data_IF_634522633027
#
_entry.id   IF_634522633027
#
_cell.length_a   1.000
_cell.length_b   1.000
_cell.length_c   1.000
_cell.angle_alpha   90.00
_cell.angle_beta   90.00
_cell.angle_gamma   90.00
#
_symmetry.space_group_name_H-M   'P 1'
#
loop_
_entity.id
_entity.type
_entity.pdbx_description
1 polymer ?
#
# COMPACT_ATOMS: atom_id res chain seq x y z
N UNK A 1 6.20 -43.40 -47.60
CA UNK A 1 7.50 -42.71 -46.27
C UNK A 1 8.48 -43.07 -46.62
N UNK A 2 9.46 -42.24 -46.39
CA UNK A 2 8.99 -40.83 -46.79
C UNK A 2 8.77 -40.19 -47.87
N UNK A 3 8.53 -38.94 -47.70
CA UNK A 3 8.18 -38.09 -49.39
C UNK A 3 9.45 -38.45 -50.12
N UNK A 4 9.16 -38.57 -51.61
CA UNK A 4 10.41 -38.68 -52.24
C UNK A 4 11.31 -37.44 -52.63
N UNK A 5 10.86 -36.09 -52.25
CA UNK A 5 11.35 -35.05 -52.42
C UNK A 5 12.00 -34.62 -50.79
N UNK A 6 11.91 -35.61 -50.02
CA UNK A 6 12.78 -35.09 -48.73
C UNK A 6 14.11 -35.42 -48.87
N UNK A 7 14.94 -36.38 -49.41
CA UNK A 7 16.43 -36.60 -49.82
C UNK A 7 16.53 -37.63 -48.40
N UNK A 8 15.14 -38.55 -47.90
CA UNK A 8 15.28 -39.57 -46.72
C UNK A 8 14.76 -40.80 -47.64
N UNK A 9 15.48 -41.78 -47.22
CA UNK A 9 15.09 -43.21 -47.65
C UNK A 9 15.16 -43.99 -46.10
N UNK A 10 14.02 -44.81 -46.29
CA UNK A 10 14.02 -46.02 -45.10
C UNK A 10 14.91 -47.59 -45.68
N UNK A 11 15.89 -47.98 -44.68
CA UNK A 11 16.45 -48.89 -45.18
C UNK A 11 15.38 -50.23 -45.07
N UNK A 12 15.99 -51.35 -45.87
CA UNK A 12 14.60 -52.57 -45.44
C UNK A 12 14.71 -52.92 -43.89
N UNK A 13 15.42 -52.87 -43.03
CA UNK A 13 15.55 -53.04 -41.67
C UNK A 13 14.52 -52.21 -41.11
N UNK A 14 14.39 -50.60 -41.00
CA UNK A 14 13.82 -49.73 -40.80
C UNK A 14 12.08 -50.00 -41.34
N UNK A 15 12.15 -50.23 -42.12
CA UNK A 15 11.00 -50.70 -43.39
C UNK A 15 10.00 -52.06 -42.38
N UNK A 16 10.99 -53.48 -41.77
CA UNK A 16 10.28 -54.19 -41.51
C UNK A 16 9.77 -54.33 -40.16
N UNK A 17 10.99 -53.44 -39.40
CA UNK A 17 10.62 -52.64 -38.32
C UNK A 17 9.00 -52.06 -37.99
N UNK A 18 8.50 -51.14 -39.03
CA UNK A 18 7.69 -50.38 -39.16
C UNK A 18 6.45 -51.39 -39.31
N UNK A 19 6.28 -52.48 -40.69
CA UNK A 19 5.34 -53.69 -40.46
C UNK A 19 5.08 -54.52 -39.58
N UNK A 20 6.63 -54.78 -38.84
CA UNK A 20 6.52 -55.24 -37.33
C UNK A 20 5.50 -54.98 -36.29
N UNK A 21 5.62 -53.62 -36.03
CA UNK A 21 5.11 -52.04 -35.22
C UNK A 21 3.42 -52.51 -35.27
N UNK A 22 2.99 -52.09 -36.95
CA UNK A 22 1.72 -52.06 -37.52
C UNK A 22 0.87 -53.60 -37.27
N UNK A 23 1.83 -54.78 -37.34
CA UNK A 23 1.00 -56.26 -36.72
C UNK A 23 0.85 -56.39 -35.51
N UNK A 24 1.60 -55.64 -34.72
CA UNK A 24 1.65 -55.67 -33.38
C UNK A 24 0.22 -55.07 -33.01
N UNK A 25 -0.23 -53.94 -33.77
CA UNK A 25 -1.60 -53.45 -33.36
C UNK A 25 -1.06 -51.76 -32.99
N UNK A 26 0.14 -51.32 -33.49
CA UNK A 26 0.51 -49.70 -33.68
C UNK A 26 0.36 -49.22 -32.61
N UNK A 27 0.42 -49.62 -31.11
CA UNK A 27 0.59 -49.13 -30.00
C UNK A 27 1.39 -48.11 -30.26
N UNK A 28 1.23 -46.59 -29.58
CA UNK A 28 1.52 -45.38 -29.81
C UNK A 28 1.92 -45.09 -28.36
N UNK A 29 3.22 -45.23 -27.64
CA UNK A 29 3.17 -44.56 -26.50
C UNK A 29 3.13 -42.75 -26.13
N UNK A 30 2.28 -42.54 -25.20
CA UNK A 30 1.72 -40.95 -25.04
C UNK A 30 3.23 -40.37 -24.51
N UNK A 31 3.34 -39.23 -25.32
CA UNK A 31 4.62 -38.20 -25.36
C UNK A 31 4.66 -38.29 -23.47
N UNK A 32 5.92 -38.22 -23.28
CA UNK A 32 6.88 -38.12 -21.72
C UNK A 32 6.30 -36.56 -20.70
N UNK A 33 5.95 -36.03 -21.77
CA UNK A 33 5.44 -34.38 -21.21
C UNK A 33 4.26 -34.75 -20.55
N UNK A 34 3.01 -35.50 -20.81
CA UNK A 34 1.80 -35.84 -20.80
C UNK A 34 1.72 -36.99 -20.09
N UNK A 35 2.15 -37.61 -19.56
CA UNK A 35 2.59 -38.38 -18.56
C UNK A 35 2.34 -38.26 -17.00
N UNK A 36 1.83 -38.37 -16.38
CA UNK A 36 2.00 -37.90 -15.12
C UNK A 36 3.26 -38.18 -14.48
N UNK A 37 3.91 -37.61 -13.60
CA UNK A 37 5.10 -37.58 -12.79
C UNK A 37 5.73 -39.00 -11.93
N UNK A 38 6.41 -39.53 -11.72
CA UNK A 38 6.37 -41.25 -10.78
C UNK A 38 7.57 -40.79 -10.13
N UNK A 39 7.78 -40.74 -8.58
CA UNK A 39 8.71 -40.74 -8.40
C UNK A 39 9.27 -42.32 -8.84
N UNK A 40 10.48 -41.89 -9.37
CA UNK A 40 11.62 -42.96 -9.63
C UNK A 40 12.17 -44.04 -8.76
N UNK A 41 12.50 -45.23 -8.06
CA UNK A 41 13.07 -45.82 -7.62
C UNK A 41 15.24 -44.93 -7.77
N UNK A 42 15.45 -44.68 -6.54
CA UNK A 42 17.17 -43.82 -6.72
C UNK A 42 17.91 -45.10 -7.36
N UNK A 43 18.98 -44.87 -8.15
CA UNK A 43 19.33 -45.37 -8.88
C UNK A 43 20.84 -45.93 -7.70
N UNK A 44 21.29 -47.04 -7.71
CA UNK A 44 22.50 -47.38 -6.89
C UNK A 44 24.01 -47.04 -8.03
N UNK A 45 24.51 -46.42 -7.21
CA UNK A 45 25.81 -45.35 -7.70
C UNK A 45 27.19 -46.39 -7.20
N UNK A 46 28.36 -46.32 -7.93
CA UNK A 46 29.86 -46.91 -7.81
C UNK A 46 30.55 -46.05 -6.45
N UNK A 47 30.42 -44.72 -6.80
CA UNK A 47 31.06 -43.75 -6.30
C UNK A 47 29.74 -42.84 -5.75
N UNK A 48 29.24 -43.62 -4.64
CA UNK A 48 28.08 -42.89 -3.85
C UNK A 48 28.22 -42.11 -2.41
N UNK A 49 30.24 -41.53 -2.69
CA UNK A 49 30.23 -40.83 -1.42
C UNK A 49 30.32 -39.32 -2.55
N UNK A 50 30.43 -39.54 -4.24
CA UNK A 50 30.27 -37.90 -4.61
C UNK A 50 28.98 -37.29 -4.44
N UNK A 51 27.91 -38.21 -4.28
CA UNK A 51 26.63 -37.53 -4.32
C UNK A 51 26.35 -37.26 -2.78
N UNK A 52 25.85 -36.00 -2.70
CA UNK A 52 25.57 -35.20 -1.40
C UNK A 52 24.05 -35.51 -1.38
N UNK A 53 23.27 -35.66 -2.22
CA UNK A 53 21.54 -36.01 -2.51
C UNK A 53 21.24 -36.61 -3.16
N UNK A 54 19.62 -36.61 -3.74
CA UNK A 54 19.21 -37.94 -4.34
C UNK A 54 19.00 -37.24 -5.91
N UNK A 55 19.06 -35.77 -6.10
CA UNK A 55 19.38 -35.63 -7.66
C UNK A 55 20.69 -35.73 -8.35
N UNK A 56 22.29 -36.07 -7.52
CA UNK A 56 23.52 -36.32 -7.74
C UNK A 56 23.72 -37.62 -8.09
N UNK A 57 22.83 -38.95 -7.65
CA UNK A 57 22.35 -40.13 -7.69
C UNK A 57 22.13 -40.11 -9.22
N UNK A 58 21.18 -39.55 -9.47
CA UNK A 58 20.72 -39.25 -10.99
C UNK A 58 21.52 -38.85 -12.17
N UNK A 59 22.71 -37.86 -11.71
CA UNK A 59 23.63 -37.39 -12.68
C UNK A 59 24.71 -38.19 -11.97
N UNK A 60 25.25 -39.17 -11.16
CA UNK A 60 26.09 -39.89 -10.99
C UNK A 60 26.07 -41.07 -11.97
N UNK A 61 24.90 -41.74 -12.12
CA UNK A 61 24.53 -43.08 -12.85
C UNK A 61 24.66 -42.51 -14.24
N UNK A 62 24.30 -41.19 -14.87
CA UNK A 62 24.68 -40.89 -15.74
C UNK A 62 25.83 -40.67 -16.82
N UNK A 63 26.61 -39.96 -15.42
CA UNK A 63 28.19 -39.71 -15.59
C UNK A 63 29.10 -41.41 -16.09
N UNK A 64 28.73 -42.15 -14.61
CA UNK A 64 28.84 -43.91 -15.02
C UNK A 64 28.67 -43.78 -16.36
N UNK A 65 27.55 -44.14 -16.90
CA UNK A 65 27.29 -44.63 -18.17
C UNK A 65 27.97 -44.19 -19.23
N UNK A 66 28.04 -42.85 -19.52
CA UNK A 66 28.99 -42.61 -20.35
C UNK A 66 30.67 -42.27 -19.59
N UNK A 67 31.15 -43.30 -19.08
CA UNK A 67 32.46 -43.39 -18.63
C UNK A 67 33.14 -42.12 -18.42
N UNK A 68 31.95 -41.30 -17.59
CA UNK A 68 32.79 -39.76 -17.41
C UNK A 68 32.75 -39.73 -16.09
N UNK A 69 34.27 -39.64 -15.60
CA UNK A 69 34.49 -38.73 -13.96
C UNK A 69 33.83 -37.80 -13.43
N UNK A 70 33.37 -37.35 -12.10
CA UNK A 70 32.79 -35.95 -11.86
C UNK A 70 34.54 -35.42 -11.12
N UNK A 71 34.29 -33.97 -11.86
CA UNK A 71 35.28 -33.18 -11.68
C UNK A 71 35.28 -32.43 -9.92
N UNK A 72 36.60 -32.34 -9.91
CA UNK A 72 37.01 -32.06 -8.15
C UNK A 72 36.03 -31.07 -8.08
N UNK A 73 35.86 -30.99 -6.62
CA UNK A 73 35.08 -29.64 -6.20
C UNK A 73 36.08 -28.28 -6.56
N UNK A 74 35.27 -27.62 -6.68
CA UNK A 74 35.67 -25.69 -7.35
C UNK A 74 36.38 -25.53 -6.27
N UNK A 75 37.74 -24.27 -6.36
CA UNK A 75 37.90 -23.69 -5.18
C UNK A 75 36.73 -22.72 -4.41
N UNK A 76 37.18 -22.91 -3.33
CA UNK A 76 36.14 -21.83 -2.53
C UNK A 76 35.83 -19.98 -3.03
N UNK A 77 36.79 -19.45 -3.90
CA UNK A 77 36.42 -18.54 -4.28
C UNK A 77 35.67 -18.74 -5.67
N UNK A 78 35.44 -19.52 -6.50
CA UNK A 78 34.54 -19.72 -7.38
C UNK A 78 33.43 -20.56 -7.04
N UNK A 79 33.42 -21.46 -5.71
CA UNK A 79 31.76 -21.76 -5.02
C UNK A 79 31.08 -20.28 -5.05
N UNK A 80 31.62 -19.47 -4.09
CA UNK A 80 31.32 -18.29 -3.79
C UNK A 80 30.58 -17.52 -4.49
N UNK A 81 31.61 -17.49 -5.31
CA UNK A 81 30.94 -16.44 -6.79
C UNK A 81 30.07 -17.20 -7.60
N UNK A 82 29.98 -18.23 -7.66
CA UNK A 82 28.71 -19.34 -8.34
C UNK A 82 27.51 -18.90 -7.27
N UNK A 83 27.34 -19.37 -6.20
CA UNK A 83 26.37 -19.34 -5.36
C UNK A 83 25.62 -17.70 -5.55
N UNK A 84 26.40 -16.97 -5.13
CA UNK A 84 26.02 -15.36 -4.92
C UNK A 84 25.46 -14.72 -6.64
N UNK A 85 25.75 -15.15 -7.34
CA UNK A 85 25.56 -14.69 -8.87
C UNK A 85 24.39 -16.10 -9.47
N UNK A 86 24.04 -17.29 -8.83
CA UNK A 86 23.17 -18.24 -9.08
C UNK A 86 21.95 -17.23 -8.04
N UNK A 87 22.10 -17.21 -6.72
CA UNK A 87 20.69 -16.74 -5.59
C UNK A 87 20.56 -15.18 -5.82
N UNK A 88 21.69 -13.43 -6.28
CA UNK A 88 20.98 -12.34 -6.12
C UNK A 88 21.17 -11.91 -7.53
N UNK A 89 21.99 -13.02 -8.66
CA UNK A 89 22.47 -12.04 -9.82
C UNK A 89 23.60 -11.65 -9.75
N UNK A 90 24.26 -11.13 -8.39
CA UNK A 90 25.35 -10.18 -8.12
C UNK A 90 26.71 -10.56 -7.76
N UNK A 91 27.66 -10.00 -8.14
CA UNK A 91 29.02 -10.86 -7.18
C UNK A 91 28.95 -10.92 -6.13
N UNK A 92 29.75 -11.49 -4.94
CA UNK A 92 29.81 -11.17 -3.75
C UNK A 92 31.18 -9.79 -3.56
N UNK A 93 30.96 -9.15 -2.34
CA UNK A 93 31.69 -7.79 -2.10
C UNK A 93 33.03 -8.65 -1.45
N UNK A 94 34.20 -7.82 -1.64
CA UNK A 94 35.00 -8.09 -1.38
C UNK A 94 35.46 -8.57 0.20
N UNK A 95 34.85 -7.67 1.48
CA UNK A 95 34.17 -8.73 2.36
C UNK A 95 33.70 -9.45 2.78
N UNK A 96 32.41 -9.98 1.56
CA UNK A 96 31.88 -11.65 1.64
C UNK A 96 32.92 -12.23 1.18
N UNK A 97 34.39 -12.04 0.28
CA UNK A 97 35.17 -13.04 0.01
C UNK A 97 35.91 -13.19 1.07
N UNK A 98 36.60 -12.14 2.00
CA UNK A 98 37.08 -12.47 2.89
C UNK A 98 36.70 -13.67 4.12
N UNK A 99 35.78 -13.23 4.47
CA UNK A 99 34.85 -13.52 5.46
C UNK A 99 34.60 -15.16 5.06
N UNK A 100 34.19 -15.58 3.96
CA UNK A 100 33.75 -17.14 3.81
C UNK A 100 35.26 -17.64 3.45
N UNK A 101 36.72 -17.22 3.07
CA UNK A 101 37.37 -17.45 2.28
C UNK A 101 38.15 -17.74 4.45
N UNK A 102 38.37 -17.36 5.07
CA UNK A 102 38.92 -17.05 6.49
C UNK A 102 37.85 -18.32 7.47
N UNK A 103 36.79 -18.85 7.33
CA UNK A 103 35.86 -19.33 7.58
C UNK A 103 35.98 -20.68 7.18
N UNK A 104 37.22 -21.40 7.80
CA UNK A 104 37.42 -23.11 7.76
C UNK A 104 36.69 -23.99 8.53
N UNK A 105 35.06 -23.67 8.90
CA UNK A 105 34.12 -24.80 9.39
C UNK A 105 33.35 -25.41 8.66
N UNK A 106 32.59 -26.29 8.57
CA UNK A 106 31.95 -27.32 7.84
C UNK A 106 30.77 -26.98 7.43
N UNK A 107 30.29 -25.48 8.32
CA UNK A 107 29.14 -24.89 8.48
C UNK A 107 29.45 -23.82 7.30
N UNK A 108 30.65 -23.31 6.68
CA UNK A 108 30.83 -22.17 6.31
C UNK A 108 30.13 -21.83 4.72
N UNK A 109 29.63 -23.43 4.28
CA UNK A 109 28.78 -23.04 2.88
C UNK A 109 27.80 -22.74 2.97
N UNK A 110 27.30 -24.08 4.06
CA UNK A 110 25.45 -23.52 4.01
C UNK A 110 24.90 -22.16 5.07
N UNK A 111 26.29 -21.19 5.51
CA UNK A 111 25.81 -20.39 6.30
C UNK A 111 25.62 -18.78 5.00
N UNK A 112 26.40 -19.07 4.21
CA UNK A 112 26.47 -18.44 2.74
C UNK A 112 25.09 -18.59 1.73
N UNK A 113 24.73 -20.03 1.90
CA UNK A 113 23.32 -20.30 1.12
C UNK A 113 22.36 -19.73 1.95
N UNK A 114 22.14 -19.68 3.64
CA UNK A 114 20.95 -19.48 4.30
C UNK A 114 21.24 -17.40 4.34
N UNK A 115 21.95 -17.25 4.61
CA UNK A 115 22.28 -15.75 4.30
C UNK A 115 22.06 -15.42 2.70
N UNK A 116 22.27 -15.47 1.59
CA UNK A 116 21.75 -15.38 0.33
C UNK A 116 20.30 -15.85 0.13
N UNK A 117 19.72 -16.34 0.56
CA UNK A 117 18.07 -16.94 0.66
C UNK A 117 17.18 -16.23 1.64
N UNK A 118 17.89 -15.64 2.54
CA UNK A 118 17.40 -14.53 3.11
C UNK A 118 17.74 -12.93 2.82
N UNK A 119 18.53 -12.81 1.93
CA UNK A 119 18.64 -11.59 1.20
C UNK A 119 17.50 -11.14 0.24
N UNK A 120 17.07 -9.74 0.75
CA UNK A 120 16.25 -9.20 -0.92
C UNK A 120 16.33 -9.47 -2.03
N UNK A 121 17.70 -9.53 -2.09
CA UNK A 121 18.27 -9.49 -3.50
C UNK A 121 17.56 -10.80 -4.21
N UNK A 122 17.40 -12.19 -3.69
CA UNK A 122 16.99 -13.20 -4.24
C UNK A 122 15.66 -13.34 -4.90
N UNK A 123 14.51 -12.67 -4.31
CA UNK A 123 13.36 -12.26 -4.69
C UNK A 123 13.28 -11.93 -6.38
N UNK A 124 14.40 -9.89 -6.25
CA UNK A 124 14.56 -9.74 -7.25
C UNK A 124 15.40 -10.44 -8.70
N UNK A 125 16.16 -11.10 -8.14
CA UNK A 125 16.70 -12.26 -8.87
C UNK A 125 15.63 -12.87 -9.59
N UNK A 126 15.23 -13.90 -8.75
CA UNK A 126 14.33 -15.10 -9.22
C UNK A 126 13.30 -14.05 -10.10
N UNK A 127 12.41 -13.26 -9.31
CA UNK A 127 11.69 -13.05 -9.81
C UNK A 127 11.55 -12.31 -11.55
N UNK A 128 12.70 -11.93 -11.90
CA UNK A 128 13.27 -11.51 -13.24
C UNK A 128 12.69 -12.42 -14.28
N UNK A 129 12.68 -13.56 -14.38
CA UNK A 129 12.29 -14.96 -15.75
C UNK A 129 10.40 -14.87 -15.29
N UNK A 130 10.05 -14.99 -14.40
CA UNK A 130 8.71 -14.92 -14.37
C UNK A 130 8.10 -13.46 -14.55
N UNK A 131 8.90 -12.30 -14.53
CA UNK A 131 7.98 -10.93 -15.16
C UNK A 131 8.46 -11.17 -16.53
N UNK A 132 9.22 -11.91 -17.00
CA UNK A 132 9.65 -11.66 -18.38
C UNK A 132 8.27 -12.70 -18.71
N UNK A 133 8.10 -13.68 -18.18
CA UNK A 133 7.17 -15.16 -18.93
C UNK A 133 5.78 -14.49 -18.68
N UNK A 134 5.84 -13.30 -17.87
CA UNK A 134 4.49 -13.22 -17.30
C UNK A 134 4.17 -11.77 -18.34
N UNK A 135 5.10 -11.34 -19.03
CA UNK A 135 4.83 -9.83 -20.32
C UNK A 135 4.82 -8.44 -19.32
N UNK A 136 5.68 -8.72 -17.89
CA UNK A 136 5.74 -7.38 -17.81
C UNK A 136 6.39 -6.25 -18.16
N UNK A 137 5.17 -5.18 -17.64
CA UNK A 137 6.45 -3.97 -18.22
C UNK A 137 5.64 -2.60 -17.82
N UNK A 138 6.40 -1.65 -17.57
CA UNK A 138 6.22 -0.57 -17.51
C UNK A 138 5.38 0.74 -17.96
N UNK A 139 5.24 0.04 -19.32
CA UNK A 139 4.50 0.74 -20.50
C UNK A 139 3.55 -0.16 -20.76
N UNK A 140 2.91 0.72 -21.98
CA UNK A 140 1.72 -0.50 -22.48
C UNK A 140 2.03 -1.00 -23.79
N UNK A 141 3.23 -0.63 -24.47
CA UNK A 141 3.96 -1.26 -25.24
C UNK A 141 3.31 -1.07 -26.82
N UNK A 142 2.32 -0.29 -27.22
CA UNK A 142 1.68 0.02 -28.59
C UNK A 142 1.90 1.45 -28.60
N UNK A 143 1.33 1.63 -30.09
CA UNK A 143 1.55 3.16 -30.31
C UNK A 143 0.92 4.27 -29.12
N UNK A 144 0.86 4.52 -28.69
CA UNK A 144 0.00 4.83 -27.08
C UNK A 144 0.91 4.86 -26.20
N UNK A 145 1.97 4.45 -26.52
CA UNK A 145 3.28 3.80 -25.05
C UNK A 145 3.08 4.43 -24.28
N UNK A 146 2.09 4.69 -23.09
CA UNK A 146 2.26 5.32 -21.82
C UNK A 146 2.26 4.57 -20.51
N UNK A 147 3.08 5.44 -19.73
CA UNK A 147 3.47 4.20 -18.47
C UNK A 147 1.92 4.14 -18.03
N UNK A 148 2.17 2.86 -17.02
CA UNK A 148 1.01 1.73 -16.69
C UNK A 148 2.03 1.88 -15.22
N UNK A 149 0.82 1.32 -13.83
CA UNK A 149 1.29 1.53 -12.72
C UNK A 149 1.30 -0.63 -12.33
N UNK A 150 1.81 -0.88 -12.74
CA UNK A 150 1.81 -2.67 -12.66
C UNK A 150 3.15 -2.88 -11.41
N UNK A 151 3.78 -2.01 -11.13
CA UNK A 151 4.93 -1.94 -10.16
C UNK A 151 4.32 -3.15 -8.86
N UNK A 152 2.99 -2.81 -8.44
CA UNK A 152 2.67 -3.10 -7.19
C UNK A 152 2.70 -4.86 -7.26
N UNK A 153 2.29 -5.28 -9.15
CA UNK A 153 2.43 -6.88 -9.02
C UNK A 153 3.56 -7.36 -9.25
N UNK A 154 4.58 -6.50 -9.59
CA UNK A 154 6.06 -6.78 -9.68
C UNK A 154 6.73 -7.20 -8.55
N UNK A 155 6.10 -6.26 -7.21
CA UNK A 155 6.87 -6.20 -6.06
C UNK A 155 6.28 -7.36 -5.33
N UNK A 156 5.18 -7.66 -5.22
CA UNK A 156 4.38 -8.83 -4.94
C UNK A 156 4.74 -9.90 -5.01
N UNK A 157 5.59 -10.16 -6.52
CA UNK A 157 6.27 -11.32 -6.88
C UNK A 157 7.48 -11.56 -6.61
N UNK A 158 8.05 -10.66 -6.58
CA UNK A 158 9.25 -10.27 -5.27
C UNK A 158 9.41 -10.74 -3.68
N UNK A 159 8.03 -10.58 -3.09
CA UNK A 159 8.29 -10.63 -2.27
C UNK A 159 7.65 -12.05 -2.08
N UNK A 160 6.82 -13.13 -2.85
CA UNK A 160 6.21 -13.62 -3.08
C UNK A 160 7.53 -15.38 -3.08
N UNK A 161 8.58 -15.15 -3.52
CA UNK A 161 10.21 -15.59 -4.17
C UNK A 161 10.42 -15.32 -2.57
N UNK A 162 10.70 -14.49 -1.74
CA UNK A 162 11.55 -13.94 -0.77
C UNK A 162 11.02 -14.68 0.70
N UNK A 163 9.60 -14.81 0.10
CA UNK A 163 8.99 -15.51 1.55
C UNK A 163 8.61 -16.88 1.15
N UNK A 164 9.50 -17.77 0.29
CA UNK A 164 9.11 -19.04 -0.27
C UNK A 164 8.01 -19.69 -0.51
N UNK A 165 7.33 -18.95 -1.16
CA UNK A 165 5.98 -19.12 -0.96
C UNK A 165 5.27 -20.08 -1.85
N UNK A 166 4.20 -21.22 -1.30
CA UNK A 166 4.24 -22.19 -1.64
C UNK A 166 3.68 -22.34 -3.44
N UNK A 167 4.28 -22.60 -4.19
CA UNK A 167 3.72 -22.70 -5.60
C UNK A 167 2.38 -23.27 -5.56
N UNK A 168 1.74 -23.69 -5.47
CA UNK A 168 0.28 -23.98 -5.57
C UNK A 168 -0.19 -22.67 -4.91
N UNK A 169 0.04 -21.87 -4.03
CA UNK A 169 -0.72 -20.68 -3.54
C UNK A 169 -0.43 -19.55 -4.12
N UNK A 170 0.98 -19.49 -4.89
CA UNK A 170 1.60 -18.47 -5.62
C UNK A 170 1.02 -18.15 -7.02
N UNK A 171 0.26 -19.68 -7.75
CA UNK A 171 -0.60 -20.05 -8.41
C UNK A 171 -2.39 -19.47 -8.58
N UNK A 172 -2.81 -19.68 -7.60
CA UNK A 172 -4.41 -19.45 -6.97
C UNK A 172 -4.43 -17.77 -7.03
N UNK A 173 -3.11 -17.47 -6.25
CA UNK A 173 -3.44 -15.80 -6.16
C UNK A 173 -2.97 -14.97 -7.28
N UNK A 174 -2.57 -15.55 -8.16
CA UNK A 174 -2.22 -15.00 -9.33
C UNK A 174 -3.50 -14.93 -10.51
N UNK A 175 -3.98 -16.38 -10.69
CA UNK A 175 -5.05 -16.69 -11.75
C UNK A 175 -6.35 -16.23 -11.30
N UNK A 176 -6.29 -16.19 -10.09
CA UNK A 176 -7.92 -16.47 -9.25
C UNK A 176 -8.17 -15.70 -7.62
N UNK A 177 -6.74 -14.90 -7.56
CA UNK A 177 -6.84 -14.35 -6.12
C UNK A 177 -7.72 -13.56 -5.92
N UNK A 178 -8.41 -12.69 -7.22
CA UNK A 178 -9.98 -11.64 -6.69
C UNK A 178 -11.10 -12.50 -7.15
N UNK A 179 -11.13 -13.65 -7.08
CA UNK A 179 -12.29 -14.72 -6.89
C UNK A 179 -12.18 -15.38 -5.45
N UNK A 180 -11.09 -15.15 -4.66
CA UNK A 180 -11.49 -15.76 -3.47
C UNK A 180 -12.12 -15.37 -2.03
N UNK A 181 -12.90 -15.95 -1.68
CA UNK A 181 -13.45 -15.65 -0.36
C UNK A 181 -13.10 -14.49 0.22
N UNK A 182 -13.26 -13.20 0.47
CA UNK A 182 -12.96 -12.10 1.44
C UNK A 182 -11.22 -11.66 1.23
N UNK A 183 -11.11 -11.37 -0.17
CA UNK A 183 -9.59 -11.67 -0.66
C UNK A 183 -8.86 -10.47 -0.25
N UNK A 184 -7.90 -10.79 0.17
CA UNK A 184 -6.72 -9.56 1.17
C UNK A 184 -6.42 -8.51 -0.32
N UNK A 185 -6.07 -7.49 0.39
CA UNK A 185 -5.05 -6.28 -0.70
C UNK A 185 -4.37 -7.23 -1.49
N UNK A 186 -3.48 -8.35 -0.95
CA UNK A 186 -2.11 -8.91 -1.44
C UNK A 186 -2.83 -9.49 -3.00
N UNK A 187 -3.38 -10.28 -2.52
CA UNK A 187 -4.16 -11.40 -3.33
C UNK A 187 -5.49 -10.69 -4.82
N UNK A 188 -5.38 -9.55 -4.07
CA UNK A 188 -6.07 -8.70 -5.29
C UNK A 188 -4.99 -8.04 -6.04
N UNK A 189 -4.02 -7.70 -5.56
CA UNK A 189 -2.43 -7.27 -6.61
C UNK A 189 -2.07 -8.09 -7.39
N UNK A 190 -2.13 -9.54 -6.85
CA UNK A 190 -1.68 -10.70 -7.60
C UNK A 190 -2.01 -11.26 -8.81
N UNK A 191 -3.67 -10.84 -8.21
CA UNK A 191 -4.99 -10.96 -9.53
C UNK A 191 -4.14 -10.58 -11.04
N UNK A 192 -3.47 -9.50 -10.59
CA UNK A 192 -2.69 -8.43 -11.63
C UNK A 192 -1.82 -9.12 -12.83
N UNK A 193 -1.16 -10.33 -12.41
CA UNK A 193 -1.10 -11.02 -13.52
C UNK A 193 -2.09 -11.06 -14.37
N UNK A 194 -3.36 -11.39 -14.52
CA UNK A 194 -4.20 -11.24 -15.65
C UNK A 194 -4.30 -9.94 -16.49
N UNK A 195 -3.40 -8.98 -16.08
CA UNK A 195 -3.64 -7.42 -16.15
C UNK A 195 -2.47 -6.84 -16.95
N UNK A 196 -1.66 -7.82 -17.47
CA UNK A 196 0.24 -7.77 -18.02
C UNK A 196 0.17 -7.59 -18.98
N UNK A 197 -1.10 -7.56 -20.22
CA UNK A 197 -1.01 -7.80 -21.52
C UNK A 197 -0.88 -6.32 -22.08
N UNK A 198 -0.05 -6.08 -22.58
CA UNK A 198 -0.35 -5.20 -23.91
C UNK A 198 -1.96 -4.55 -23.54
N UNK A 199 -2.07 -3.16 -23.93
CA UNK A 199 -3.04 -2.36 -24.18
C UNK A 199 -2.80 -1.42 -25.24
N UNK A 200 -4.08 -1.56 -26.22
CA UNK A 200 -3.90 -0.72 -27.70
C UNK A 200 -4.21 0.69 -27.41
N UNK A 201 -3.84 1.97 -27.37
CA UNK A 201 -3.91 3.21 -26.91
C UNK A 201 -4.33 4.23 -28.50
N UNK A 202 -4.27 3.60 -29.63
CA UNK A 202 -4.51 3.66 -30.73
C UNK A 202 -5.64 4.64 -30.96
N UNK A 203 -5.58 5.43 -31.64
CA UNK A 203 -7.10 6.03 -31.92
C UNK A 203 -7.88 5.55 -33.49
N UNK A 204 -9.42 4.74 -33.13
CA UNK A 204 -9.83 4.30 -34.12
C UNK A 204 -10.22 2.81 -33.88
N UNK A 205 -9.45 2.07 -33.25
CA UNK A 205 -9.56 1.07 -32.53
C UNK A 205 -10.94 0.84 -32.37
N UNK A 206 -11.13 -0.63 -32.46
CA UNK A 206 -12.91 -1.26 -31.96
C UNK A 206 -12.49 -2.09 -30.26
N UNK A 207 -13.20 -1.33 -29.35
CA UNK A 207 -12.59 -1.56 -27.97
C UNK A 207 -13.21 -3.28 -27.81
N UNK A 208 -14.20 -3.97 -28.12
CA UNK A 208 -14.51 -4.85 -28.46
C UNK A 208 -13.38 -6.12 -29.29
N UNK A 209 -13.02 -5.37 -30.49
CA UNK A 209 -11.58 -6.69 -30.51
C UNK A 209 -10.47 -6.69 -30.08
N UNK A 210 -10.29 -5.42 -29.32
CA UNK A 210 -9.15 -5.15 -28.01
C UNK A 210 -9.50 -6.62 -27.45
N UNK A 211 -10.71 -6.20 -26.81
CA UNK A 211 -11.04 -7.00 -25.62
C UNK A 211 -11.18 -8.44 -25.73
N UNK A 212 -11.12 -9.01 -26.74
CA UNK A 212 -11.28 -10.17 -27.34
C UNK A 212 -9.69 -10.97 -27.49
N UNK A 213 -8.82 -9.85 -28.02
CA UNK A 213 -7.44 -10.06 -28.25
C UNK A 213 -6.65 -10.10 -26.69
N UNK A 214 -7.61 -9.59 -25.79
CA UNK A 214 -6.83 -9.64 -24.24
C UNK A 214 -7.08 -10.63 -23.69
N UNK A 215 -8.17 -11.34 -24.12
CA UNK A 215 -8.55 -12.57 -23.71
C UNK A 215 -7.94 -13.83 -23.89
N UNK A 216 -7.00 -13.27 -25.62
CA UNK A 216 -6.55 -14.70 -25.90
C UNK A 216 -5.08 -14.65 -25.09
N UNK A 217 -4.62 -13.29 -25.45
CA UNK A 217 -3.11 -13.36 -24.87
C UNK A 217 -3.28 -13.86 -23.79
N UNK A 218 -4.44 -13.90 -22.21
CA UNK A 218 -4.42 -14.17 -20.81
C UNK A 218 -4.94 -16.11 -21.31
N UNK A 219 -4.81 -15.88 -22.17
CA UNK A 219 -4.79 -17.94 -22.21
C UNK A 219 -3.68 -18.61 -22.87
N UNK A 220 -3.38 -17.75 -23.43
CA UNK A 220 -1.95 -18.55 -24.37
C UNK A 220 -0.99 -18.50 -23.29
N UNK A 221 -0.65 -17.07 -22.51
CA UNK A 221 0.33 -16.51 -22.08
C UNK A 221 0.34 -18.16 -20.33
N UNK A 222 -1.04 -17.87 -19.84
CA UNK A 222 -1.33 -19.06 -18.65
C UNK A 222 -1.01 -20.01 -19.26
N UNK A 223 -1.40 -20.83 -20.45
CA UNK A 223 -0.76 -22.16 -20.81
C UNK A 223 0.20 -21.90 -21.18
N UNK A 224 1.36 -21.40 -21.75
CA UNK A 224 2.83 -21.27 -21.74
C UNK A 224 3.26 -20.93 -20.53
N UNK A 225 3.29 -20.63 -19.45
CA UNK A 225 3.75 -20.14 -17.98
C UNK A 225 3.42 -21.78 -17.67
N UNK A 226 2.36 -21.91 -16.97
CA UNK A 226 2.09 -22.78 -15.97
C UNK A 226 1.84 -24.75 -16.63
N UNK A 227 1.62 -24.44 -17.90
CA UNK A 227 1.36 -25.63 -19.09
C UNK A 227 2.77 -26.71 -19.66
N UNK A 228 3.39 -25.41 -20.15
CA UNK A 228 4.48 -24.83 -21.53
C UNK A 228 3.91 -25.54 -22.33
N UNK A 229 2.93 -24.85 -22.97
CA UNK A 229 2.10 -25.62 -24.40
C UNK A 229 1.62 -24.22 -24.68
N UNK A 230 2.44 -24.47 -26.19
CA UNK A 230 1.85 -23.18 -27.20
C UNK A 230 0.82 -23.52 -27.67
N UNK A 231 -0.49 -23.10 -26.98
CA UNK A 231 -2.03 -23.04 -27.56
C UNK A 231 -2.82 -22.41 -29.14
N UNK A 232 -1.71 -21.29 -29.61
CA UNK A 232 -2.49 -20.41 -29.77
C UNK A 232 -2.70 -20.87 -31.88
N UNK A 233 -1.97 -22.01 -31.79
CA UNK A 233 -2.90 -22.36 -32.97
C UNK A 233 -4.39 -23.34 -33.64
N UNK A 234 -4.24 -23.27 -31.87
CA UNK A 234 -5.74 -24.35 -31.64
C UNK A 234 -6.88 -22.93 -31.55
N UNK A 235 -6.55 -21.76 -31.69
CA UNK A 235 -7.38 -20.83 -31.94
C UNK A 235 -8.36 -20.86 -33.24
N UNK A 236 -8.10 -21.54 -34.05
CA UNK A 236 -8.10 -21.33 -35.42
C UNK A 236 -8.81 -22.80 -36.08
N UNK A 237 -8.14 -23.64 -35.76
CA UNK A 237 -8.45 -24.83 -35.85
C UNK A 237 -7.43 -26.14 -34.63
N UNK A 238 -8.13 -27.12 -34.40
CA UNK A 238 -7.22 -28.44 -33.62
C UNK A 238 -5.90 -28.00 -33.77
N UNK A 239 -5.04 -28.11 -32.63
CA UNK A 239 -3.61 -28.01 -32.81
C UNK A 239 -2.76 -29.37 -33.82
N UNK A 240 -1.97 -28.86 -33.99
CA UNK A 240 -1.46 -29.66 -35.30
C UNK A 240 -0.75 -30.78 -34.37
N UNK A 241 0.05 -30.86 -33.64
CA UNK A 241 1.01 -31.68 -32.89
C UNK A 241 0.21 -32.28 -31.45
N UNK A 242 -0.01 -31.24 -30.75
CA UNK A 242 -0.61 -31.24 -29.44
C UNK A 242 -2.22 -31.99 -29.40
N UNK A 243 -2.36 -32.65 -28.37
CA UNK A 243 -3.89 -33.21 -28.03
C UNK A 243 -4.75 -32.24 -27.71
N UNK A 244 -5.16 -30.89 -28.72
CA UNK A 244 -6.05 -29.61 -27.90
C UNK A 244 -6.66 -29.21 -29.08
N UNK A 245 -8.10 -29.70 -28.97
CA UNK A 245 -8.53 -29.32 -29.94
C UNK A 245 -8.88 -27.54 -29.77
N UNK A 246 -9.57 -27.35 -31.06
CA UNK A 246 -10.47 -25.85 -30.46
C UNK A 246 -11.25 -25.68 -29.96
N UNK A 247 -12.33 -26.59 -29.96
CA UNK A 247 -13.12 -26.76 -28.99
C UNK A 247 -12.92 -26.68 -27.10
N UNK A 248 -11.35 -27.26 -27.21
CA UNK A 248 -10.84 -27.36 -25.88
C UNK A 248 -10.30 -25.68 -25.52
N UNK A 249 -9.54 -25.28 -26.13
CA UNK A 249 -9.21 -23.92 -26.64
C UNK A 249 -10.10 -23.12 -26.43
N UNK A 250 -11.28 -22.96 -26.68
CA UNK A 250 -12.34 -21.84 -26.46
C UNK A 250 -12.98 -22.34 -24.57
N UNK A 251 -13.08 -23.51 -24.58
CA UNK A 251 -13.23 -24.24 -22.77
C UNK A 251 -12.46 -23.19 -22.04
N UNK A 252 -10.80 -23.12 -22.23
CA UNK A 252 -10.20 -22.43 -21.50
C UNK A 252 -10.23 -21.55 -21.42
N UNK A 253 -10.08 -20.62 -22.48
CA UNK A 253 -10.29 -19.01 -22.91
C UNK A 253 -11.70 -18.57 -22.71
N UNK A 254 -12.62 -19.12 -22.25
CA UNK A 254 -14.17 -19.11 -21.58
C UNK A 254 -13.81 -18.83 -19.73
N UNK A 255 -12.47 -19.29 -18.96
CA UNK A 255 -12.18 -19.02 -17.69
C UNK A 255 -11.89 -17.39 -17.78
N UNK A 256 -10.87 -16.75 -18.84
CA UNK A 256 -10.67 -15.38 -19.01
C UNK A 256 -11.59 -14.22 -19.41
N UNK A 257 -12.67 -14.96 -19.79
CA UNK A 257 -13.79 -14.25 -20.70
C UNK A 257 -14.28 -12.83 -19.46
N UNK A 258 -14.45 -13.34 -18.31
CA UNK A 258 -15.14 -12.49 -17.19
C UNK A 258 -14.78 -11.78 -16.41
N UNK A 259 -13.54 -11.57 -17.20
CA UNK A 259 -12.68 -10.04 -16.52
C UNK A 259 -13.58 -9.04 -17.34
N UNK A 260 -13.66 -7.73 -15.90
CA UNK A 260 -14.30 -6.40 -16.47
C UNK A 260 -13.42 -5.66 -16.86
N UNK A 261 -13.09 -6.17 -18.36
CA UNK A 261 -12.15 -5.21 -19.09
C UNK A 261 -12.83 -4.36 -20.11
N UNK A 262 -13.03 -3.72 -20.95
CA UNK A 262 -13.71 -3.14 -21.60
C UNK A 262 -12.90 -2.91 -23.37
N UNK A 263 -11.49 -3.34 -23.16
CA UNK A 263 -11.02 -3.25 -24.31
C UNK A 263 -10.32 -1.55 -24.82
N UNK A 264 -11.08 -0.97 -23.75
CA UNK A 264 -10.96 0.57 -23.94
C UNK A 264 -10.08 1.07 -22.94
N UNK A 265 -8.83 1.86 -23.70
CA UNK A 265 -7.62 2.63 -22.86
C UNK A 265 -8.21 4.00 -22.65
N UNK A 266 -8.56 4.68 -21.42
CA UNK A 266 -8.62 5.94 -20.95
C UNK A 266 -7.09 6.46 -20.97
N UNK A 267 -6.91 7.93 -21.02
CA UNK A 267 -5.75 8.58 -21.19
C UNK A 267 -4.68 7.95 -20.43
N UNK A 268 -4.84 7.31 -19.22
CA UNK A 268 -4.20 7.05 -18.02
C UNK A 268 -3.11 5.74 -18.07
N UNK A 269 -2.74 5.05 -18.82
CA UNK A 269 -2.05 3.90 -19.20
C UNK A 269 -2.45 2.63 -18.58
N UNK A 270 -3.15 2.56 -17.32
CA UNK A 270 -3.75 1.31 -16.85
C UNK A 270 -5.71 1.16 -17.51
N UNK A 271 -5.61 0.24 -17.96
CA UNK A 271 -7.36 0.12 -18.46
C UNK A 271 -8.44 -0.27 -16.87
N UNK A 272 -9.49 0.39 -17.01
CA UNK A 272 -10.81 -0.18 -16.11
C UNK A 272 -10.98 -1.45 -16.17
N UNK A 273 -11.21 -2.10 -14.52
CA UNK A 273 -10.86 -1.21 -13.78
C UNK A 273 -9.85 -0.97 -12.88
N UNK A 274 -9.49 -0.41 -12.07
CA UNK A 274 -8.34 -0.36 -11.21
C UNK A 274 -8.43 -0.02 -10.18
N UNK A 275 -7.63 -0.40 -8.89
CA UNK A 275 -7.55 -0.34 -7.67
C UNK A 275 -6.49 0.44 -7.29
N UNK A 276 -6.95 1.24 -6.18
CA UNK A 276 -5.59 2.02 -5.17
C UNK A 276 -5.40 0.93 -4.47
N UNK A 277 -4.00 0.88 -4.80
CA UNK A 277 -2.60 0.46 -4.17
C UNK A 277 -2.03 1.37 -2.82
N UNK A 278 -2.21 1.51 -1.84
CA UNK A 278 -1.34 1.98 -0.87
C UNK A 278 -0.08 1.92 -0.37
N UNK A 279 0.69 2.32 -0.41
CA UNK A 279 2.39 2.11 -0.26
C UNK A 279 2.95 1.63 1.08
N UNK A 280 3.71 0.74 1.33
CA UNK A 280 3.62 0.69 2.30
C UNK A 280 3.88 1.44 3.82
N UNK A 281 4.18 2.43 3.18
CA UNK A 281 4.32 3.78 4.60
C UNK A 281 2.86 4.66 4.57
N UNK A 282 2.07 4.30 3.72
CA UNK A 282 0.53 4.72 3.42
C UNK A 282 -0.18 3.30 4.44
N UNK A 283 0.00 2.64 3.78
CA UNK A 283 -0.82 0.93 5.24
C UNK A 283 -0.41 1.25 6.24
N UNK A 284 1.02 2.01 6.23
CA UNK A 284 1.58 2.03 8.23
C UNK A 284 1.07 3.21 8.72
N UNK A 285 0.57 3.96 7.69
CA UNK A 285 0.02 5.32 8.42
C UNK A 285 -1.29 5.10 8.47
N UNK A 286 -2.21 4.38 7.71
CA UNK A 286 -3.54 4.08 7.48
C UNK A 286 -3.47 3.06 8.76
N UNK A 287 -3.18 2.32 9.05
CA UNK A 287 -3.19 1.46 10.60
C UNK A 287 -2.98 2.18 12.07
N UNK A 288 -2.08 3.30 11.98
CA UNK A 288 -2.05 4.22 12.71
C UNK A 288 -3.28 4.70 13.09
N UNK A 289 -3.87 5.69 12.41
CA UNK A 289 -5.39 6.48 12.14
C UNK A 289 -6.32 5.76 12.54
N UNK A 290 -6.13 4.48 12.30
CA UNK A 290 -7.22 3.55 12.41
C UNK A 290 -7.07 3.11 14.08
N UNK A 291 -6.38 3.08 14.54
CA UNK A 291 -5.77 2.71 16.20
C UNK A 291 -6.57 3.98 16.66
N UNK A 292 -5.80 5.14 16.20
CA UNK A 292 -6.00 6.39 16.60
C UNK A 292 -7.78 6.76 17.04
N UNK A 293 -8.65 6.24 15.28
CA UNK A 293 -9.77 6.51 15.33
C UNK A 293 -10.21 5.56 16.70
N UNK A 294 -10.16 4.11 16.75
CA UNK A 294 -10.49 3.35 18.02
C UNK A 294 -10.70 3.67 18.74
N UNK A 295 -9.76 4.22 19.75
CA UNK A 295 -9.09 4.92 20.45
C UNK A 295 -10.13 5.91 21.63
N UNK A 296 -10.39 7.19 20.14
CA UNK A 296 -11.36 7.84 20.36
C UNK A 296 -12.88 7.25 20.08
N UNK A 297 -13.32 6.49 19.57
CA UNK A 297 -14.51 5.89 20.20
C UNK A 297 -14.58 5.14 20.99
N UNK A 298 -13.71 4.99 21.57
CA UNK A 298 -13.74 4.07 23.16
C UNK A 298 -13.63 4.66 23.95
N UNK A 299 -13.41 6.08 23.86
CA UNK A 299 -13.69 7.19 24.89
C UNK A 299 -14.62 7.70 24.48
N UNK A 300 -15.41 8.03 23.51
CA UNK A 300 -16.79 8.15 23.23
C UNK A 300 -17.43 7.57 23.88
N UNK A 301 -17.63 6.20 24.08
CA UNK A 301 -18.37 5.28 24.80
C UNK A 301 -18.17 4.85 25.73
N UNK A 302 -17.47 5.21 26.38
CA UNK A 302 -17.39 5.41 27.81
C UNK A 302 -18.42 5.71 28.98
N UNK A 303 -19.03 4.69 29.56
CA UNK A 303 -20.06 4.51 30.21
C UNK A 303 -20.61 5.39 30.93
N UNK A 304 -21.61 6.36 31.50
CA UNK A 304 -22.53 7.63 31.73
C UNK A 304 -21.79 7.21 33.21
N UNK A 305 -21.94 5.70 33.70
CA UNK A 305 -21.67 5.56 35.16
C UNK A 305 -19.78 5.54 35.77
N UNK A 306 -19.14 5.58 34.63
CA UNK A 306 -17.86 6.15 34.67
C UNK A 306 -17.27 7.58 34.55
N UNK A 307 -18.24 8.05 33.69
CA UNK A 307 -17.92 9.43 33.88
C UNK A 307 -18.77 10.33 34.88
N UNK A 308 -19.49 9.46 35.56
CA UNK A 308 -20.29 9.98 37.02
C UNK A 308 -19.61 9.66 38.22
N UNK A 309 -18.42 8.88 38.24
CA UNK A 309 -17.57 9.01 38.99
C UNK A 309 -16.51 9.94 38.97
N UNK A 310 -15.97 9.72 37.95
CA UNK A 310 -14.83 10.75 37.57
C UNK A 310 -15.31 12.16 38.22
N UNK A 311 -16.59 12.62 37.18
CA UNK A 311 -17.25 14.03 37.71
C UNK A 311 -17.85 14.18 38.95
N UNK A 312 -17.78 13.41 40.08
CA UNK A 312 -18.19 13.31 41.64
C UNK A 312 -17.23 13.93 42.27
N UNK A 313 -16.09 12.80 41.94
CA UNK A 313 -14.24 13.01 41.94
C UNK A 313 -14.09 14.85 41.55
N UNK A 314 -14.35 15.29 40.56
CA UNK A 314 -14.12 16.66 40.33
C UNK A 314 -14.77 17.50 41.07
N UNK A 315 -16.00 17.46 41.02
CA UNK A 315 -17.03 18.34 41.65
C UNK A 315 -16.33 18.34 43.65
N UNK A 316 -16.16 17.02 44.05
CA UNK A 316 -15.55 17.05 45.17
C UNK A 316 -14.82 17.73 45.82
N UNK A 317 -13.05 17.63 44.61
CA UNK A 317 -12.26 19.06 44.15
C UNK A 317 -12.60 20.12 44.24
N UNK A 318 -13.01 20.42 43.55
CA UNK A 318 -14.16 21.92 43.57
C UNK A 318 -14.38 22.58 44.55
N UNK A 319 -14.96 21.37 45.23
CA UNK A 319 -15.73 21.71 46.37
C UNK A 319 -14.50 22.03 47.48
N UNK A 320 -13.77 21.02 47.72
CA UNK A 320 -12.50 21.47 48.61
C UNK A 320 -11.76 22.93 48.11
N UNK A 321 -11.65 23.20 47.12
CA UNK A 321 -10.52 24.21 46.63
C UNK A 321 -12.34 25.78 46.90
N UNK A 322 -13.02 25.33 46.99
CA UNK A 322 -13.90 26.51 47.24
C UNK A 322 -14.06 26.82 48.70
N UNK A 323 -14.13 25.47 49.25
CA UNK A 323 -13.65 26.11 51.00
C UNK A 323 -12.13 26.33 51.69
N UNK A 324 -11.45 26.13 51.04
CA UNK A 324 -10.30 26.75 51.44
C UNK A 324 -10.06 28.21 50.78
N UNK A 325 -10.40 28.58 50.08
CA UNK A 325 -9.76 30.10 49.57
C UNK A 325 -11.44 31.18 49.03
N UNK A 326 -12.25 30.36 49.11
CA UNK A 326 -13.68 31.17 48.60
C UNK A 326 -14.20 31.43 47.00
N UNK A 327 -13.09 31.11 46.25
CA UNK A 327 -12.86 31.40 44.87
C UNK A 327 -12.26 30.27 43.89
N UNK A 328 -13.16 29.87 43.03
CA UNK A 328 -12.30 28.76 42.13
C UNK A 328 -11.04 29.29 41.36
N UNK A 329 -9.81 28.28 42.17
CA UNK A 329 -8.65 28.76 42.02
C UNK A 329 -8.08 29.23 40.37
N UNK A 330 -7.88 29.91 40.11
CA UNK A 330 -7.16 30.55 38.56
C UNK A 330 -7.61 31.72 37.71
N UNK A 331 -9.35 32.05 37.99
CA UNK A 331 -9.70 33.23 37.59
C UNK A 331 -9.79 34.25 38.35
N UNK A 332 -9.40 35.16 37.97
CA UNK A 332 -9.04 36.79 38.57
C UNK A 332 -10.11 37.76 37.61
N UNK A 333 -10.77 38.34 37.98
CA UNK A 333 -11.51 39.64 37.66
C UNK A 333 -10.44 40.62 37.47
N UNK A 334 -9.97 41.43 36.03
CA UNK A 334 -9.42 42.13 35.52
C UNK A 334 -10.11 43.69 36.11
N UNK A 335 -10.04 44.45 36.55
CA UNK A 335 -10.45 45.62 36.97
C UNK A 335 -10.12 47.29 35.49
N UNK A 336 -10.39 47.16 34.33
CA UNK A 336 -9.99 47.84 33.37
C UNK A 336 -9.87 49.33 34.10
N UNK A 337 -8.28 50.09 33.98
CA UNK A 337 -7.92 50.94 34.43
C UNK A 337 -8.12 52.05 33.27
N UNK A 338 -8.27 51.67 31.95
CA UNK A 338 -9.23 52.39 30.74
C UNK A 338 -10.00 51.44 29.85
N UNK A 339 -10.74 52.24 29.00
CA UNK A 339 -11.55 51.70 28.20
C UNK A 339 -11.77 52.49 27.13
N UNK A 340 -11.41 52.28 25.70
CA UNK A 340 -11.88 53.95 24.67
C UNK A 340 -12.35 52.54 23.35
N UNK A 341 -12.91 53.79 22.90
CA UNK A 341 -13.50 53.14 20.93
C UNK A 341 -13.14 53.65 20.24
N UNK A 342 -13.09 53.13 19.12
CA UNK A 342 -12.46 54.31 17.42
C UNK A 342 -13.85 54.53 16.92
N UNK A 343 -14.85 54.35 17.40
CA UNK A 343 -15.93 54.41 16.47
C UNK A 343 -16.79 55.27 17.00
N UNK A 344 -16.44 55.82 18.47
CA UNK A 344 -16.89 57.25 18.64
C UNK A 344 -17.92 56.72 19.63
N UNK A 345 -18.27 56.17 19.98
CA UNK A 345 -19.08 55.14 21.37
C UNK A 345 -19.06 55.78 22.75
N UNK A 346 -19.68 55.93 23.15
CA UNK A 346 -19.77 56.59 24.65
C UNK A 346 -19.34 55.25 25.69
N UNK A 347 -17.95 54.98 26.67
CA UNK A 347 -17.65 53.77 27.38
C UNK A 347 -17.27 54.10 28.26
N UNK A 348 -18.31 53.32 29.28
CA UNK A 348 -17.90 53.38 30.44
C UNK A 348 -18.02 52.22 31.30
N UNK A 349 -16.68 52.23 32.51
CA UNK A 349 -15.79 51.35 33.21
C UNK A 349 -17.05 51.36 34.53
N UNK A 350 -17.96 50.17 34.67
CA UNK A 350 -18.70 50.37 35.97
C UNK A 350 -17.69 49.47 37.29
N UNK A 351 -18.47 49.87 38.22
CA UNK A 351 -17.55 49.68 39.82
C UNK A 351 -17.41 48.10 40.06
N UNK A 352 -17.90 47.25 39.53
CA UNK A 352 -18.11 46.06 39.21
C UNK A 352 -16.43 44.99 38.27
N UNK A 353 -16.01 46.47 37.24
CA UNK A 353 -15.01 46.06 36.46
C UNK A 353 -15.35 45.52 35.13
N UNK A 354 -16.79 45.44 35.08
CA UNK A 354 -17.44 45.45 33.68
C UNK A 354 -17.68 46.96 32.65
N UNK A 355 -17.25 46.63 31.48
CA UNK A 355 -17.04 47.70 30.44
C UNK A 355 -18.71 48.24 29.72
N UNK A 356 -19.79 48.92 30.30
CA UNK A 356 -20.65 49.25 29.23
C UNK A 356 -20.52 50.33 28.65
N UNK A 357 -21.23 50.03 27.15
CA UNK A 357 -20.87 51.04 26.14
C UNK A 357 -22.40 51.48 25.55
N UNK A 358 -22.23 52.81 25.21
CA UNK A 358 -23.46 53.19 24.58
C UNK A 358 -23.00 54.31 24.04
N UNK A 359 -24.77 55.25 23.68
CA UNK A 359 -24.25 56.58 22.75
C UNK A 359 -23.99 56.00 20.92
N UNK A 360 -23.29 56.36 20.22
CA UNK A 360 -23.11 56.24 18.82
C UNK A 360 -22.74 54.79 18.43
N UNK A 361 -23.69 54.18 17.31
CA UNK A 361 -23.65 52.92 16.95
C UNK A 361 -23.05 52.56 15.73
N UNK A 362 -21.73 52.73 15.24
CA UNK A 362 -21.40 52.09 14.28
C UNK A 362 -21.53 50.98 13.62
N UNK A 363 -21.41 50.30 12.50
CA UNK A 363 -21.29 49.02 11.98
C UNK A 363 -20.08 48.20 12.37
N UNK A 364 -19.05 48.74 12.44
CA UNK A 364 -17.34 48.63 13.20
C UNK A 364 -17.49 49.09 14.39
N UNK A 365 -16.77 48.55 15.14
CA UNK A 365 -16.41 49.40 16.40
C UNK A 365 -15.02 48.42 16.81
N UNK A 366 -13.58 49.09 17.38
CA UNK A 366 -13.11 48.82 18.07
C UNK A 366 -12.37 49.07 19.24
N UNK A 367 -12.79 47.93 20.29
CA UNK A 367 -12.55 48.40 22.18
C UNK A 367 -11.32 47.86 21.91
N UNK A 368 -10.52 49.31 23.00
CA UNK A 368 -9.20 48.83 23.60
C UNK A 368 -9.44 49.14 25.03
N UNK A 369 -8.96 48.20 25.73
CA UNK A 369 -9.50 47.51 27.44
C UNK A 369 -8.13 47.81 27.80
N UNK A 370 -7.76 48.50 28.65
CA UNK A 370 -5.99 48.22 29.15
C UNK A 370 -6.65 47.44 30.69
N UNK A 371 -5.70 46.52 30.90
CA UNK A 371 -6.01 46.16 32.40
C UNK A 371 -4.62 46.19 32.83
N UNK A 372 -4.21 46.17 34.26
CA UNK A 372 -3.04 46.00 34.81
C UNK A 372 -3.51 44.50 35.57
N UNK A 373 -2.72 43.36 35.55
CA UNK A 373 -2.38 42.41 36.07
C UNK A 373 -1.99 42.47 37.44
N UNK A 374 -2.25 41.78 38.49
CA UNK A 374 -1.54 41.47 39.81
C UNK A 374 -0.67 40.43 39.82
N UNK A 375 -0.38 39.35 38.60
CA UNK A 375 0.31 38.14 38.57
C UNK A 375 1.49 38.33 37.62
N UNK A 376 2.65 37.62 38.03
CA UNK A 376 3.56 37.63 37.16
C UNK A 376 3.66 37.00 35.99
N UNK A 377 2.58 36.42 35.66
CA UNK A 377 2.62 35.07 34.53
C UNK A 377 0.58 35.11 34.11
N UNK A 378 0.59 35.15 32.94
CA UNK A 378 -0.82 34.86 32.18
C UNK A 378 -1.04 33.67 31.40
N UNK A 379 -1.68 32.61 32.26
CA UNK A 379 -2.04 31.52 31.50
C UNK A 379 -3.25 31.75 30.27
N UNK A 380 -4.35 32.58 30.70
CA UNK A 380 -5.61 32.28 29.67
C UNK A 380 -6.12 33.83 30.00
N UNK A 381 -7.15 34.39 29.02
CA UNK A 381 -7.63 35.94 29.07
C UNK A 381 -9.15 34.87 28.98
N UNK A 382 -10.04 35.18 29.68
CA UNK A 382 -11.86 34.98 29.62
C UNK A 382 -12.53 35.84 29.28
N UNK A 383 -13.15 36.48 28.10
CA UNK A 383 -13.91 37.24 27.76
C UNK A 383 -15.51 37.42 28.05
N UNK A 384 -16.02 37.81 29.16
CA UNK A 384 -17.72 37.72 29.02
C UNK A 384 -18.21 38.57 28.40
N UNK A 385 -19.47 38.32 27.58
CA UNK A 385 -20.44 38.93 26.93
C UNK A 385 -21.43 39.06 27.89
N UNK A 386 -21.91 39.75 28.64
CA UNK A 386 -22.71 40.39 29.56
C UNK A 386 -24.05 40.68 28.97
N UNK A 387 -25.14 40.04 29.64
CA UNK A 387 -26.81 40.72 29.44
C UNK A 387 -26.77 42.20 30.53
N UNK A 388 -27.13 42.76 29.94
CA UNK A 388 -27.46 44.34 30.88
C UNK A 388 -29.49 44.53 30.05
N UNK A 389 -29.78 45.16 31.94
CA UNK A 389 -30.99 45.78 31.38
C UNK A 389 -31.05 47.24 30.58
N UNK A 390 -29.95 48.09 30.70
CA UNK A 390 -29.56 49.06 30.62
C UNK A 390 -29.33 48.58 29.10
N UNK A 391 -29.63 48.09 27.86
CA UNK A 391 -29.38 47.57 26.86
C UNK A 391 -31.13 47.45 26.23
N UNK A 392 -31.24 47.60 25.43
CA UNK A 392 -32.46 47.96 24.72
C UNK A 392 -33.22 46.69 24.53
N UNK A 393 -32.07 45.53 23.78
CA UNK A 393 -32.87 44.04 23.65
C UNK A 393 -32.90 43.30 25.01
N UNK A 394 -31.37 43.81 26.24
CA UNK A 394 -31.02 42.88 27.36
C UNK A 394 -30.56 41.87 27.34
N UNK A 395 -30.09 41.77 25.49
CA UNK A 395 -28.72 40.91 25.10
C UNK A 395 -27.35 41.51 25.32
N UNK A 396 -26.55 40.36 25.05
CA UNK A 396 -25.03 40.85 25.19
C UNK A 396 -24.66 42.08 24.30
N UNK A 397 -25.31 42.49 23.22
CA UNK A 397 -24.83 43.32 22.45
C UNK A 397 -25.89 44.46 22.17
N UNK A 398 -25.43 45.60 21.50
CA UNK A 398 -26.12 46.91 21.78
C UNK A 398 -27.57 47.20 20.72
N UNK A 399 -27.76 45.80 20.10
CA UNK A 399 -28.66 45.00 19.53
C UNK A 399 -29.17 43.87 19.73
N UNK A 400 -29.47 43.55 20.63
CA UNK A 400 -29.49 41.81 21.00
C UNK A 400 -28.04 41.28 21.04
N UNK A 401 -27.64 40.96 19.64
CA UNK A 401 -26.24 39.96 19.15
C UNK A 401 -25.25 40.77 18.97
N UNK A 402 -23.85 40.42 18.78
CA UNK A 402 -22.69 41.00 18.17
C UNK A 402 -21.76 40.14 17.75
N UNK A 403 -21.09 40.32 16.79
CA UNK A 403 -19.85 39.10 16.17
C UNK A 403 -18.74 40.16 16.36
N UNK A 404 -17.81 39.05 17.09
CA UNK A 404 -16.29 39.82 17.72
C UNK A 404 -15.39 39.10 16.59
N UNK A 405 -15.14 40.13 15.76
CA UNK A 405 -14.48 40.32 14.66
C UNK A 405 -13.01 39.60 14.56
N UNK A 406 -12.36 40.40 15.75
CA UNK A 406 -10.87 39.87 16.09
C UNK A 406 -10.77 40.05 17.47
N UNK A 407 -9.90 39.09 18.38
CA UNK A 407 -9.45 39.61 19.20
C UNK A 407 -8.01 39.60 19.50
N UNK A 408 -7.18 40.87 19.75
CA UNK A 408 -6.08 40.58 19.85
C UNK A 408 -5.58 41.64 21.19
N UNK A 409 -4.47 40.84 21.74
CA UNK A 409 -3.66 41.45 23.04
C UNK A 409 -2.28 41.47 23.19
N UNK A 410 -1.58 42.61 23.91
CA UNK A 410 -0.84 42.71 23.88
C UNK A 410 -0.36 43.10 25.44
N UNK A 411 1.29 42.65 26.00
CA UNK A 411 1.31 43.43 27.38
C UNK A 411 2.32 43.63 27.00
N UNK A 412 2.38 44.72 27.44
CA UNK A 412 3.85 46.02 27.94
C UNK A 412 3.90 45.94 29.66
N UNK A 413 5.52 45.84 29.56
CA UNK A 413 6.10 45.89 30.58
C UNK A 413 6.71 47.19 30.91
N UNK A 414 6.92 47.58 31.77
CA UNK A 414 6.90 48.79 32.94
C UNK A 414 8.23 49.99 31.75
N UNK A 415 8.84 49.06 31.61
CA UNK A 415 10.13 50.03 31.02
C UNK A 415 10.60 48.90 29.73
N UNK A 416 9.69 48.51 28.74
CA UNK A 416 9.45 47.65 27.28
C UNK A 416 8.52 48.24 26.22
N UNK A 417 8.76 47.73 24.79
CA UNK A 417 7.76 47.77 24.23
C UNK A 417 6.59 46.49 24.51
N UNK A 418 5.78 47.23 23.70
CA UNK A 418 4.49 46.29 23.91
C UNK A 418 4.89 45.07 22.89
N UNK A 419 4.75 43.60 23.39
CA UNK A 419 4.63 42.12 23.23
C UNK A 419 3.26 41.72 22.94
N UNK A 420 3.21 41.62 21.26
CA UNK A 420 1.44 41.06 21.04
C UNK A 420 1.71 39.74 21.83
N UNK A 421 0.89 38.78 22.22
CA UNK A 421 0.45 37.78 22.54
C UNK A 421 -0.53 37.10 21.67
N UNK A 422 0.37 35.73 21.25
CA UNK A 422 -0.31 34.53 20.48
C UNK A 422 -0.94 33.73 21.11
N UNK A 423 -2.00 33.58 20.61
CA UNK A 423 -3.11 32.86 21.31
C UNK A 423 -3.02 31.13 20.49
N UNK A 424 -2.98 30.14 21.11
CA UNK A 424 -2.68 29.03 20.56
C UNK A 424 -4.09 28.26 20.42
N UNK A 425 -4.98 28.91 21.44
CA UNK A 425 -6.47 28.17 21.09
C UNK A 425 -7.73 29.11 21.90
N UNK A 426 -8.86 29.04 21.04
CA UNK A 426 -9.56 29.71 21.57
C UNK A 426 -11.01 28.59 21.89
N UNK A 427 -12.10 28.80 23.00
CA UNK A 427 -13.33 27.78 23.53
C UNK A 427 -13.67 28.74 23.85
N UNK A 428 -15.16 28.72 23.23
CA UNK A 428 -16.76 28.95 24.09
C UNK A 428 -17.52 28.34 24.59
N UNK A 429 -18.37 28.68 25.37
CA UNK A 429 -19.79 27.91 25.56
C UNK A 429 -20.49 28.26 25.08
N UNK A 430 -20.79 28.99 23.97
CA UNK A 430 -21.85 29.13 23.31
C UNK A 430 -21.39 29.87 21.77
N UNK A 431 -21.44 28.98 20.28
CA UNK A 431 -21.21 30.08 19.82
C UNK A 431 -22.41 30.21 18.22
N UNK A 432 -22.47 30.71 17.55
CA UNK A 432 -23.75 30.97 16.71
C UNK A 432 -23.34 29.98 15.23
N UNK A 433 -23.39 28.92 14.26
CA UNK A 433 -22.97 28.72 13.45
C UNK A 433 -23.14 29.77 12.36
N UNK A 434 -22.37 29.52 11.26
CA UNK A 434 -21.41 28.99 11.73
C UNK A 434 -19.74 30.17 12.02
N UNK A 435 -20.40 30.67 12.84
CA UNK A 435 -19.58 31.97 13.42
C UNK A 435 -18.51 31.39 14.71
N UNK A 436 -17.42 30.72 14.76
CA UNK A 436 -17.03 29.73 15.55
C UNK A 436 -15.91 30.35 15.61
N UNK A 437 -15.99 31.01 17.52
CA UNK A 437 -14.92 31.52 18.46
C UNK A 437 -13.10 31.45 17.80
N UNK A 438 -13.15 30.36 17.41
CA UNK A 438 -11.34 30.20 16.99
C UNK A 438 -11.45 31.54 15.57
N UNK A 439 -11.95 31.90 14.76
CA UNK A 439 -12.11 32.31 14.01
C UNK A 439 -12.07 34.05 14.03
N UNK A 440 -12.16 34.57 15.35
CA UNK A 440 -12.16 35.40 16.04
C UNK A 440 -10.55 36.20 16.28
N UNK A 441 -9.50 34.76 16.56
CA UNK A 441 -8.15 34.67 16.51
C UNK A 441 -7.66 34.91 15.32
N UNK A 442 -8.35 35.08 14.25
CA UNK A 442 -7.48 35.60 12.54
C UNK A 442 -7.85 36.81 12.28
N UNK A 443 -7.09 37.66 12.59
CA UNK A 443 -7.55 38.87 12.02
C UNK A 443 -7.89 39.08 10.25
N UNK A 444 -7.42 38.33 9.99
CA UNK A 444 -7.70 38.11 8.10
C UNK A 444 -8.85 37.56 8.03
N UNK A 445 -9.71 36.92 8.77
CA UNK A 445 -11.49 36.40 9.06
C UNK A 445 -11.91 37.44 8.54
N UNK A 446 -12.98 37.63 7.83
CA UNK A 446 -14.34 38.91 7.95
C UNK A 446 -14.92 37.83 8.53
N UNK A 447 -14.96 36.46 9.06
CA UNK A 447 -16.10 36.22 10.11
C UNK A 447 -15.22 36.24 11.58
N UNK A 448 -16.04 35.93 12.32
CA UNK A 448 -16.04 35.71 14.22
C UNK A 448 -16.72 35.58 14.72
N UNK A 449 -16.20 35.57 16.24
CA UNK A 449 -17.18 34.89 17.28
C UNK A 449 -18.81 35.23 17.21
N UNK A 450 -19.59 34.61 16.89
CA UNK A 450 -20.83 35.34 17.25
C UNK A 450 -21.90 34.85 18.22
N UNK A 451 -22.41 35.63 18.75
CA UNK A 451 -23.13 35.76 20.12
C UNK A 451 -23.73 36.05 20.26
#
# INVERSE_FOLDING_TARGET
MPPVDSNKSLTREEKQLLVRWIRQGAGYQQHWSLIAPVRPTLPSNRNHHWATNDIDRFILTRLEKEGIEPSPTASRETLLRRLTLNLTGLPPTLTEIDNFLSDHSDEAYTRVVERLLKSPRFGEHMAWNWLDAARYSDTNGYQGDRTRTMSFWRDWVIEAFNDNMPFDKFTIDQLAGDLLENPSLDQLVASGFNRNHPFNGEGGRIPEENRVEYVFDRTETTSTIWMGLTVGCARCHDHKFDPISQREYFQFYSYFNHVAESGSVDAGGNANPVMNVPTLEQRQRIGQMEKEIADHERRKNVSYAELATSRAEWIDHLQEELNKDGKLSGWEILHPESATTSGGATVNVEPGGSVFVSGTFPKRDDYTVTIKPDAGSLAAIQLEALTSSGLKYQGPGRKANFVLTSFEASLSPPDGEPVKLVFSRAVSDFHQDPLNVSTALNPSSEQGWGI
#
